data_IF_182827056323
#
_entry.id   IF_182827056323
#
_cell.length_a   1.000
_cell.length_b   1.000
_cell.length_c   1.000
_cell.angle_alpha   90.00
_cell.angle_beta   90.00
_cell.angle_gamma   90.00
#
_symmetry.space_group_name_H-M   'P 1'
#
loop_
_entity.id
_entity.type
_entity.pdbx_description
1 polymer ?
#
# COMPACT_ATOMS: atom_id res chain seq x y z
N UNK A 1 14.34 -2.44 4.49
CA UNK A 1 15.74 -2.44 4.23
C UNK A 1 15.94 -1.38 2.92
N UNK A 2 17.19 -1.10 2.95
CA UNK A 2 17.66 -0.18 1.90
C UNK A 2 18.37 -0.60 0.58
N UNK A 3 18.11 -0.58 -0.23
CA UNK A 3 18.53 -0.31 -1.83
C UNK A 3 19.41 0.37 -2.59
N UNK A 4 20.56 1.01 -2.75
CA UNK A 4 21.13 1.74 -3.23
C UNK A 4 22.25 1.24 -4.94
N UNK A 5 21.42 1.89 -5.41
CA UNK A 5 21.39 2.38 -7.02
C UNK A 5 22.08 3.61 -7.54
N UNK A 6 23.53 2.96 -7.75
CA UNK A 6 24.47 4.29 -8.31
C UNK A 6 24.16 5.11 -6.81
N UNK A 7 24.49 6.05 -6.61
CA UNK A 7 24.72 7.33 -5.39
C UNK A 7 23.00 7.31 -4.82
N UNK A 8 21.87 6.71 -5.11
CA UNK A 8 21.26 6.82 -5.31
C UNK A 8 20.45 5.94 -3.69
N UNK A 9 20.23 6.19 -2.17
CA UNK A 9 19.44 5.27 -1.54
C UNK A 9 18.07 5.12 -1.67
N UNK A 10 17.31 4.27 -1.78
CA UNK A 10 16.27 3.64 -1.59
C UNK A 10 15.30 3.16 -0.37
N UNK A 11 14.73 3.45 0.34
CA UNK A 11 13.97 2.50 1.72
C UNK A 11 12.71 1.74 1.07
N UNK A 12 13.33 0.18 0.89
CA UNK A 12 11.80 -0.77 0.83
C UNK A 12 11.16 -1.05 1.77
N UNK A 13 10.17 -0.82 1.91
CA UNK A 13 9.28 -1.40 2.65
C UNK A 13 7.98 -2.28 2.18
N UNK A 14 8.13 -3.25 3.06
CA UNK A 14 7.41 -4.75 2.17
C UNK A 14 6.10 -5.14 3.46
N UNK A 15 5.06 -5.16 3.23
CA UNK A 15 3.69 -4.87 3.33
C UNK A 15 3.36 -6.18 3.61
N UNK A 16 2.34 -6.63 4.79
CA UNK A 16 1.35 -7.91 4.53
C UNK A 16 0.82 -6.93 6.13
N UNK A 17 -0.76 -6.71 5.48
CA UNK A 17 -1.89 -6.48 6.43
C UNK A 17 -2.53 -7.51 6.21
N UNK A 18 -2.73 -8.65 7.26
CA UNK A 18 -3.91 -9.39 7.08
C UNK A 18 -5.22 -9.34 7.20
N UNK A 19 -5.85 -9.89 6.17
CA UNK A 19 -7.64 -9.85 6.18
C UNK A 19 -8.09 -11.13 7.36
N UNK A 20 -9.45 -10.35 8.08
CA UNK A 20 -10.00 -9.71 7.68
C UNK A 20 -9.66 -8.76 8.81
N UNK A 21 -9.10 -7.79 9.38
CA UNK A 21 -8.32 -7.56 10.33
C UNK A 21 -9.18 -5.82 10.91
N UNK A 22 -10.30 -5.59 12.22
CA UNK A 22 -10.42 -4.21 11.81
C UNK A 22 -9.48 -3.58 12.16
N UNK A 23 -7.93 -3.40 12.26
CA UNK A 23 -6.81 -2.63 12.77
C UNK A 23 -6.14 -2.46 12.21
N UNK A 24 -6.31 -1.71 10.51
CA UNK A 24 -6.05 -0.54 9.68
C UNK A 24 -5.92 -0.03 10.21
N UNK A 25 -6.41 1.26 11.21
CA UNK A 25 -5.74 2.28 11.86
C UNK A 25 -4.40 2.00 12.41
N UNK A 26 -4.12 1.73 13.47
CA UNK A 26 -3.53 0.91 14.54
C UNK A 26 -1.59 0.24 13.58
N UNK A 27 -2.03 -0.21 12.60
CA UNK A 27 -1.14 -0.76 11.40
C UNK A 27 -0.42 0.73 10.67
N UNK A 28 -1.50 1.77 9.99
CA UNK A 28 -1.16 2.93 9.21
C UNK A 28 -0.41 3.87 10.80
N UNK A 29 -0.77 3.31 12.16
CA UNK A 29 -0.12 4.51 12.83
C UNK A 29 2.11 3.66 13.21
N UNK A 30 1.93 2.54 12.97
CA UNK A 30 2.68 1.86 12.90
C UNK A 30 3.85 2.21 11.62
N UNK A 31 2.84 2.03 10.64
CA UNK A 31 3.48 2.61 9.31
C UNK A 31 4.49 3.62 9.33
N UNK A 32 3.29 4.59 10.07
CA UNK A 32 3.74 6.22 9.73
C UNK A 32 5.23 6.23 10.88
N UNK A 33 5.20 5.46 11.80
CA UNK A 33 6.14 5.50 12.85
C UNK A 33 7.67 5.01 12.31
N UNK A 34 7.52 4.18 11.46
CA UNK A 34 8.43 3.78 11.10
C UNK A 34 8.99 4.32 9.46
N UNK A 35 7.91 5.11 8.68
CA UNK A 35 8.66 6.28 7.56
C UNK A 35 9.02 7.22 7.76
N UNK A 36 8.70 7.83 9.28
CA UNK A 36 9.48 8.99 10.22
C UNK A 36 10.97 8.81 10.52
N UNK A 37 11.25 7.52 10.15
CA UNK A 37 12.75 7.19 10.79
C UNK A 37 13.35 7.42 9.80
N UNK A 38 12.96 7.48 8.27
CA UNK A 38 13.99 7.57 6.97
C UNK A 38 13.06 8.65 6.43
N UNK A 39 14.77 9.54 6.70
CA UNK A 39 14.17 10.69 5.44
C UNK A 39 14.53 10.38 4.03
N UNK A 40 15.35 9.42 3.29
CA UNK A 40 15.39 8.94 2.29
C UNK A 40 13.81 8.73 1.27
N UNK A 41 14.04 8.47 -0.21
CA UNK A 41 13.51 7.88 -0.99
C UNK A 41 12.39 6.73 -0.17
N UNK A 42 11.49 6.48 -0.28
CA UNK A 42 10.60 5.24 -0.38
C UNK A 42 10.10 4.69 -1.10
N UNK A 43 9.91 3.36 -0.75
CA UNK A 43 8.99 2.36 -1.86
C UNK A 43 8.46 1.67 -0.78
N UNK A 44 7.03 1.53 -1.07
CA UNK A 44 6.20 0.81 0.02
C UNK A 44 5.44 -0.16 -1.22
N UNK A 45 5.28 -1.48 -0.46
CA UNK A 45 4.92 -2.74 -1.49
C UNK A 45 4.71 -3.58 -0.98
N UNK A 46 3.14 -3.85 -1.11
CA UNK A 46 2.69 -4.99 -0.24
C UNK A 46 1.13 -5.02 -0.67
N UNK A 47 0.98 -6.31 0.50
CA UNK A 47 -0.65 -6.75 0.47
C UNK A 47 -1.41 -6.03 1.64
N UNK A 48 -2.47 -4.77 1.33
CA UNK A 48 -2.60 -4.02 2.52
C UNK A 48 -4.18 -4.62 2.53
N UNK A 49 -4.83 -5.82 1.79
CA UNK A 49 -6.04 -6.00 1.89
C UNK A 49 -7.38 -5.05 1.60
N UNK A 50 -7.15 -4.07 1.14
CA UNK A 50 -8.11 -2.90 0.84
C UNK A 50 -8.45 -2.66 -0.53
N UNK A 51 -9.64 -1.97 -0.60
CA UNK A 51 -9.90 -2.46 -2.17
C UNK A 51 -10.34 -0.22 -2.40
N UNK A 52 -9.88 0.00 -3.25
CA UNK A 52 -9.89 1.25 -3.67
C UNK A 52 -10.30 1.29 -5.41
N UNK A 53 -10.76 2.15 -6.16
CA UNK A 53 -10.84 2.68 -7.29
C UNK A 53 -9.66 3.42 -7.29
N UNK A 54 -9.23 4.23 -6.62
CA UNK A 54 -7.14 5.02 -6.34
C UNK A 54 -6.82 3.95 -6.69
N UNK A 55 -6.66 2.68 -6.79
CA UNK A 55 -5.37 1.93 -6.78
C UNK A 55 -6.08 0.78 -8.30
N UNK A 56 -7.06 1.26 -9.22
CA UNK A 56 -8.07 0.26 -9.94
C UNK A 56 -8.56 -0.91 -9.28
N UNK A 57 -9.14 -0.91 -7.98
CA UNK A 57 -10.26 -2.00 -8.00
C UNK A 57 -11.85 -1.56 -8.71
N UNK A 58 -12.26 -2.91 -8.93
CA UNK A 58 -13.93 -2.15 -9.34
C UNK A 58 -14.38 -1.91 -8.25
N UNK A 59 -14.51 -1.60 -6.90
CA UNK A 59 -14.77 -1.33 -5.63
C UNK A 59 -13.78 -0.79 -4.40
N UNK A 60 -14.77 -0.31 -3.56
CA UNK A 60 -14.19 0.39 -2.49
C UNK A 60 -14.61 -0.19 -1.36
N UNK A 61 -13.90 -0.84 0.02
CA UNK A 61 -14.36 -0.95 0.78
C UNK A 61 -14.67 -0.29 2.04
N UNK A 62 -14.66 -0.29 3.12
CA UNK A 62 -14.70 0.56 4.29
C UNK A 62 -12.87 1.49 4.80
N UNK A 63 -12.29 0.16 4.55
CA UNK A 63 -10.69 1.12 4.90
C UNK A 63 -10.32 1.94 3.81
N UNK A 64 -10.57 1.78 2.76
CA UNK A 64 -10.10 3.08 1.44
C UNK A 64 -10.53 4.09 2.01
N UNK A 65 -10.96 4.81 2.50
CA UNK A 65 -10.79 6.51 2.46
C UNK A 65 -9.46 6.36 3.37
N UNK A 66 -9.36 5.57 4.55
CA UNK A 66 -8.11 5.75 5.69
C UNK A 66 -6.71 5.75 4.93
N UNK A 67 -6.64 4.80 4.12
CA UNK A 67 -5.43 3.87 3.29
C UNK A 67 -5.11 5.59 2.20
N UNK A 68 -6.24 6.25 1.56
CA UNK A 68 -6.08 7.16 0.65
C UNK A 68 -5.56 7.80 1.44
N UNK A 69 -6.47 8.35 2.77
CA UNK A 69 -6.04 9.82 3.33
C UNK A 69 -4.72 10.02 4.22
N UNK A 70 -4.11 8.64 4.48
CA UNK A 70 -2.52 8.11 4.91
C UNK A 70 -1.70 8.34 3.15
N UNK A 71 -1.89 8.09 2.00
CA UNK A 71 -1.60 7.98 1.09
C UNK A 71 -1.08 9.24 0.69
N UNK A 72 -2.33 10.12 0.99
CA UNK A 72 -2.31 11.78 0.48
C UNK A 72 -1.23 12.89 1.54
N UNK A 73 -1.52 11.84 2.76
CA UNK A 73 -0.86 12.68 3.92
C UNK A 73 0.79 12.37 3.75
N UNK A 74 1.22 11.34 3.35
CA UNK A 74 2.82 11.39 3.33
C UNK A 74 3.21 11.71 2.03
N UNK A 75 2.37 12.31 0.95
CA UNK A 75 2.62 12.70 -0.43
C UNK A 75 3.20 11.66 -1.15
N UNK A 76 2.33 10.63 -1.00
CA UNK A 76 3.39 9.03 -1.79
C UNK A 76 2.02 8.96 -3.11
N UNK A 77 3.13 8.83 -3.88
CA UNK A 77 2.46 8.39 -5.23
C UNK A 77 2.03 7.07 -5.85
N UNK A 78 1.34 6.60 -6.28
CA UNK A 78 0.72 5.03 -5.97
C UNK A 78 1.03 4.94 -7.94
N UNK A 79 1.80 3.74 -8.12
CA UNK A 79 2.46 3.22 -9.05
C UNK A 79 1.07 1.78 -10.24
N UNK A 80 0.09 1.66 -9.05
CA UNK A 80 -0.60 0.40 -10.18
C UNK A 80 -0.78 1.20 -11.30
N UNK A 81 -1.36 -0.10 -12.48
CA UNK A 81 -1.59 -0.16 -13.93
C UNK A 81 -3.03 0.06 -14.14
N UNK A 82 -3.52 1.00 -14.03
CA UNK A 82 -4.94 0.92 -14.70
C UNK A 82 -5.07 -0.14 -16.23
N UNK A 83 -6.12 -0.89 -15.87
CA UNK A 83 -6.11 -2.39 -16.81
C UNK A 83 -5.09 -3.19 -16.57
N UNK A 84 -4.82 -3.34 -15.28
CA UNK A 84 -3.56 -4.29 -14.85
C UNK A 84 -4.67 -6.20 -14.66
N UNK A 85 -4.15 -7.01 -14.67
CA UNK A 85 -4.85 -8.07 -14.07
C UNK A 85 -5.08 -7.55 -12.34
N UNK A 86 -5.98 -8.51 -12.07
CA UNK A 86 -5.95 -8.53 -10.18
C UNK A 86 -5.02 -8.94 -9.54
N UNK A 87 -4.61 -8.60 -9.07
CA UNK A 87 -3.03 -9.10 -7.90
C UNK A 87 -3.80 -9.94 -7.09
N UNK A 88 -4.90 -10.07 -6.59
CA UNK A 88 -5.50 -11.35 -5.79
C UNK A 88 -6.80 -11.81 -6.84
N UNK A 89 -6.70 -13.10 -6.96
CA UNK A 89 -7.61 -14.10 -7.43
C UNK A 89 -8.16 -15.52 -6.88
N UNK A 90 -9.16 -15.24 -6.79
CA UNK A 90 -9.62 -16.89 -5.82
C UNK A 90 -10.98 -18.15 -6.41
N UNK A 91 -11.46 -18.56 -6.54
CA UNK A 91 -12.89 -19.00 -6.84
C UNK A 91 -13.83 -18.22 -6.56
N UNK A 92 -13.96 -17.37 -5.42
CA UNK A 92 -15.33 -16.85 -4.97
C UNK A 92 -15.03 -15.14 -5.51
N UNK A 93 -14.24 -14.97 -5.98
CA UNK A 93 -13.74 -13.07 -6.44
C UNK A 93 -12.47 -13.46 -6.60
N UNK A 94 -12.42 -11.67 -7.42
CA UNK A 94 -11.16 -10.90 -7.59
C UNK A 94 -10.67 -9.90 -7.32
N UNK A 95 -9.75 -9.25 -7.53
CA UNK A 95 -9.19 -7.70 -6.74
C UNK A 95 -7.90 -7.41 -6.60
N UNK A 96 -7.72 -5.90 -6.34
CA UNK A 96 -6.29 -5.56 -6.74
C UNK A 96 -6.56 -4.97 -4.91
N UNK A 97 -5.56 -5.82 -4.04
CA UNK A 97 -5.58 -5.21 -3.12
C UNK A 97 -3.61 -5.13 -2.50
N UNK A 98 -2.97 -5.80 -3.25
CA UNK A 98 -1.46 -5.28 -3.31
C UNK A 98 -1.51 -3.82 -3.94
N UNK A 99 -0.68 -3.40 -3.26
CA UNK A 99 -0.39 -1.73 -4.01
C UNK A 99 1.29 -1.45 -3.93
N UNK A 100 1.76 -0.63 -4.85
CA UNK A 100 3.16 -0.24 -5.17
C UNK A 100 2.70 1.28 -4.92
#
# INVERSE_FOLDING_TARGET
MGLTIGENQINIFTIYRPAPNDELLPFLDELQTVLNMVSESKLIVGDFNCRSVLWFDCTADAFAPHLEEFVLNNELAIFSEDNSPPTFRTEYGNGHIDLT
#
